data_IF_813201100205
#
_entry.id   IF_813201100205
#
_cell.length_a   1.000
_cell.length_b   1.000
_cell.length_c   1.000
_cell.angle_alpha   90.00
_cell.angle_beta   90.00
_cell.angle_gamma   90.00
#
_symmetry.space_group_name_H-M   'P 1'
#
loop_
_entity.id
_entity.type
_entity.pdbx_description
1 polymer ?
#
# COMPACT_ATOMS: atom_id res chain seq x y z
N UNK A 1 1.85 5.72 17.33
CA UNK A 1 1.95 4.76 18.05
C UNK A 1 1.97 3.33 17.10
N UNK A 2 3.76 3.05 17.49
CA UNK A 2 4.35 2.63 16.56
C UNK A 2 3.92 1.07 15.77
N UNK A 3 2.98 0.54 16.55
CA UNK A 3 2.58 -0.64 15.68
C UNK A 3 1.31 -0.46 15.12
N UNK A 4 -0.03 0.65 15.47
CA UNK A 4 -0.48 1.26 14.81
C UNK A 4 -0.21 1.59 13.18
N UNK A 5 0.91 2.51 13.87
CA UNK A 5 1.52 3.06 12.32
C UNK A 5 2.32 1.68 11.00
N UNK A 6 2.75 1.27 11.79
CA UNK A 6 2.91 -0.32 10.93
C UNK A 6 2.20 -0.86 10.56
N UNK A 7 0.90 -1.23 11.23
CA UNK A 7 -0.43 -1.80 10.32
C UNK A 7 -1.19 -0.75 9.46
N UNK A 8 -1.24 0.10 9.63
CA UNK A 8 -1.72 1.00 8.00
C UNK A 8 -0.90 1.05 7.16
N UNK A 9 0.76 0.83 7.38
CA UNK A 9 1.60 1.18 6.55
C UNK A 9 1.53 -0.70 5.63
N UNK A 10 1.40 -1.29 6.08
CA UNK A 10 1.05 -2.82 5.72
C UNK A 10 -0.08 -3.39 4.87
N UNK A 11 -1.06 -2.28 5.43
CA UNK A 11 -2.24 -2.22 4.96
C UNK A 11 -2.51 -1.39 3.50
N UNK A 12 -1.34 -0.54 3.19
CA UNK A 12 -1.34 0.34 2.16
C UNK A 12 -0.74 -0.91 1.37
N UNK A 13 0.83 -1.91 1.84
CA UNK A 13 1.89 -2.21 1.01
C UNK A 13 0.75 -3.52 0.25
N UNK A 14 0.40 -4.36 1.49
CA UNK A 14 -0.35 -5.54 1.08
C UNK A 14 -1.53 -5.73 -0.31
N UNK A 15 -2.50 -4.16 0.13
CA UNK A 15 -3.54 -3.63 -0.70
C UNK A 15 -3.06 -3.22 -1.61
N UNK A 16 -2.23 -3.09 -1.89
CA UNK A 16 -1.31 -2.34 -3.30
C UNK A 16 -2.40 -2.02 -4.54
N UNK A 17 -3.05 -1.13 -4.11
CA UNK A 17 -4.33 -0.08 -4.99
C UNK A 17 -3.96 0.18 -5.97
N UNK A 18 -2.76 0.26 -6.26
CA UNK A 18 -2.69 1.26 -7.97
C UNK A 18 -1.25 0.25 -8.34
N UNK A 19 -1.10 -1.14 -8.60
CA UNK A 19 -0.02 -2.33 -8.62
C UNK A 19 0.78 -1.56 -9.77
N UNK A 20 0.44 -0.88 -11.10
CA UNK A 20 1.05 -0.18 -12.27
C UNK A 20 1.42 1.05 -11.97
N UNK A 21 1.07 2.10 -10.93
CA UNK A 21 0.97 3.28 -10.62
C UNK A 21 -0.15 3.75 -11.98
N UNK A 22 0.10 5.30 -11.78
CA UNK A 22 -0.53 5.92 -13.02
C UNK A 22 0.82 5.93 -13.99
N UNK A 23 0.42 6.37 -15.61
CA UNK A 23 1.32 6.39 -16.44
C UNK A 23 2.23 7.93 -16.39
N UNK A 24 3.66 7.13 -16.75
CA UNK A 24 4.46 8.60 -16.85
C UNK A 24 4.81 8.71 -18.40
N UNK A 25 5.44 9.73 -18.80
CA UNK A 25 5.61 10.18 -19.98
C UNK A 25 6.84 10.62 -19.86
N UNK A 26 8.03 10.16 -20.51
CA UNK A 26 9.48 11.01 -21.33
C UNK A 26 9.18 12.55 -21.08
N UNK A 27 9.80 13.69 -20.99
CA UNK A 27 9.55 15.26 -21.36
C UNK A 27 11.24 15.52 -22.43
N UNK A 28 11.82 14.85 -22.75
CA UNK A 28 12.57 14.67 -23.60
C UNK A 28 13.64 13.20 -23.70
N UNK A 29 13.89 13.23 -24.80
CA UNK A 29 15.20 11.99 -24.95
C UNK A 29 15.66 11.48 -24.02
N UNK A 30 15.64 10.72 -23.37
CA UNK A 30 16.09 9.75 -22.25
C UNK A 30 17.58 8.95 -22.65
N UNK A 31 18.62 8.80 -22.03
CA UNK A 31 19.17 7.62 -21.76
C UNK A 31 19.00 6.79 -20.49
N UNK A 32 18.84 5.56 -20.54
CA UNK A 32 18.27 4.93 -19.20
C UNK A 32 18.83 3.40 -19.68
N UNK A 33 19.78 3.28 -18.30
CA UNK A 33 20.05 1.66 -18.77
C UNK A 33 20.90 1.34 -20.35
N UNK A 34 21.42 2.37 -20.92
CA UNK A 34 21.85 1.75 -21.97
C UNK A 34 20.94 1.93 -23.25
N UNK A 35 19.58 2.10 -23.05
CA UNK A 35 18.42 2.42 -24.17
C UNK A 35 18.40 4.17 -24.09
N UNK A 36 18.24 4.62 -25.70
CA UNK A 36 17.56 5.90 -25.70
C UNK A 36 15.94 5.58 -25.82
N UNK A 37 15.05 6.55 -24.92
CA UNK A 37 13.99 6.28 -24.18
C UNK A 37 13.37 7.69 -25.63
N UNK A 38 12.99 7.60 -26.52
CA UNK A 38 12.31 8.96 -27.22
C UNK A 38 11.71 9.56 -26.43
N UNK A 39 11.46 10.77 -26.62
CA UNK A 39 10.17 11.93 -26.16
C UNK A 39 8.95 11.60 -26.09
N UNK A 40 8.02 11.81 -25.34
CA UNK A 40 6.91 11.30 -25.32
C UNK A 40 6.60 10.09 -25.63
N UNK A 41 7.50 8.96 -25.14
CA UNK A 41 7.45 7.59 -24.42
C UNK A 41 6.66 7.27 -23.46
N UNK A 42 5.48 6.64 -23.49
CA UNK A 42 4.78 6.58 -21.85
C UNK A 42 5.35 5.01 -21.20
N UNK A 43 5.79 5.39 -19.79
CA UNK A 43 6.51 4.51 -18.80
C UNK A 43 5.49 4.25 -17.61
N UNK A 44 5.41 2.72 -17.39
CA UNK A 44 4.53 2.61 -16.23
C UNK A 44 5.41 2.01 -15.08
N UNK A 45 5.64 2.85 -13.75
CA UNK A 45 6.11 2.85 -12.57
C UNK A 45 5.05 1.52 -11.94
N UNK A 46 6.07 0.02 -12.23
CA UNK A 46 5.47 -0.92 -11.86
C UNK A 46 5.26 -0.73 -9.91
N UNK A 47 4.98 -0.57 -9.37
CA UNK A 47 4.90 -0.42 -8.11
C UNK A 47 4.84 -1.23 -7.01
N UNK A 48 3.96 -2.26 -7.69
CA UNK A 48 3.55 -3.87 -7.19
C UNK A 48 5.37 -4.21 -7.23
N UNK A 49 5.89 -3.89 -7.92
CA UNK A 49 7.13 -4.87 -8.06
C UNK A 49 8.08 -4.21 -6.57
N UNK A 50 8.19 -3.02 -6.13
CA UNK A 50 8.71 -2.42 -4.84
C UNK A 50 7.60 -3.07 -3.88
N UNK A 51 6.63 -2.91 -3.21
CA UNK A 51 5.75 -3.07 -2.22
C UNK A 51 5.73 -4.68 -1.92
N UNK A 52 6.12 -5.82 -3.33
CA UNK A 52 6.18 -7.56 -2.90
C UNK A 52 7.79 -7.09 -3.05
N UNK A 53 8.49 -6.36 -3.34
CA UNK A 53 9.89 -7.10 -3.37
C UNK A 53 10.85 -7.66 -2.08
N UNK A 54 10.96 -9.14 -2.29
CA UNK A 54 11.51 -10.24 -1.26
C UNK A 54 13.02 -9.50 -0.62
N UNK A 55 13.56 -8.75 -1.37
CA UNK A 55 14.76 -8.16 -1.01
C UNK A 55 14.94 -6.91 0.38
N UNK A 56 13.11 -6.15 0.13
CA UNK A 56 12.93 -5.32 1.30
C UNK A 56 11.47 -5.98 1.94
N UNK A 57 11.32 -6.85 1.93
CA UNK A 57 10.27 -7.52 2.68
C UNK A 57 9.97 -9.25 2.68
N UNK A 58 10.49 -9.57 3.82
CA UNK A 58 10.97 -10.78 4.10
C UNK A 58 9.07 -11.89 3.73
N UNK A 59 8.41 -11.55 4.41
CA UNK A 59 7.27 -12.32 3.86
C UNK A 59 6.43 -11.43 3.11
N UNK A 60 6.78 -11.09 1.44
CA UNK A 60 6.06 -10.10 1.04
C UNK A 60 4.69 -10.59 0.54
N UNK A 61 4.11 -11.31 0.46
CA UNK A 61 2.76 -11.98 0.62
C UNK A 61 1.82 -12.81 1.40
N UNK A 62 2.50 -12.05 2.55
CA UNK A 62 1.98 -12.16 3.94
C UNK A 62 1.25 -10.75 4.09
N UNK A 63 0.45 -10.36 5.41
CA UNK A 63 0.19 -9.41 5.86
C UNK A 63 0.61 -9.83 7.17
N UNK A 64 1.83 -8.78 7.04
CA UNK A 64 2.74 -8.43 8.59
C UNK A 64 3.10 -7.40 8.78
N UNK A 65 2.34 -6.39 10.05
CA UNK A 65 2.92 -5.52 10.38
C UNK A 65 4.32 -5.15 10.75
N UNK A 66 5.32 -6.29 11.17
CA UNK A 66 6.76 -6.29 11.51
C UNK A 66 7.35 -5.60 10.32
N UNK A 67 7.02 -6.00 8.98
CA UNK A 67 7.68 -5.16 7.90
C UNK A 67 8.47 -3.92 8.19
N UNK A 68 7.31 -3.29 8.84
CA UNK A 68 7.23 -1.91 9.23
C UNK A 68 8.07 -1.35 10.71
N UNK A 69 8.50 -2.58 11.66
CA UNK A 69 8.99 -2.62 12.82
C UNK A 69 10.79 -3.05 13.07
N UNK A 70 11.29 -2.25 13.69
CA UNK A 70 12.28 -2.36 13.95
C UNK A 70 12.75 -3.59 15.42
N UNK A 71 13.79 -4.12 15.81
CA UNK A 71 14.15 -5.33 17.12
C UNK A 71 13.45 -4.54 18.01
N UNK A 72 13.07 -3.05 18.14
CA UNK A 72 12.70 -2.39 19.40
C UNK A 72 11.14 -2.26 19.16
N UNK A 73 10.50 -2.53 18.35
CA UNK A 73 9.13 -2.31 18.22
C UNK A 73 8.89 -0.72 17.74
N UNK A 74 9.78 0.31 17.22
CA UNK A 74 10.10 1.14 16.77
C UNK A 74 9.64 1.15 14.95
N UNK A 75 8.86 2.21 14.35
CA UNK A 75 8.45 2.40 13.11
C UNK A 75 10.00 2.22 12.79
N UNK A 76 10.04 0.92 11.57
CA UNK A 76 11.55 1.53 10.42
C UNK A 76 10.61 1.88 9.56
N UNK A 77 11.59 2.13 8.78
CA UNK A 77 11.31 3.20 7.23
C UNK A 77 11.78 1.74 6.38
N UNK A 78 11.01 1.80 5.45
CA UNK A 78 11.53 1.26 3.80
C UNK A 78 11.70 1.75 2.99
N UNK A 79 12.77 1.61 2.07
CA UNK A 79 12.21 2.47 0.96
C UNK A 79 11.65 2.30 -0.64
N UNK A 80 11.36 0.94 -0.66
CA UNK A 80 10.49 0.16 -1.20
C UNK A 80 8.79 0.52 -1.09
N UNK A 81 8.37 1.51 0.19
CA UNK A 81 7.82 1.52 0.60
C UNK A 81 7.19 3.04 0.29
N UNK A 82 6.51 2.81 -1.25
CA UNK A 82 6.25 3.48 -1.93
C UNK A 82 4.36 3.40 -2.69
N UNK A 83 3.85 3.50 -1.58
CA UNK A 83 1.97 3.00 -2.37
C UNK A 83 1.76 4.09 -3.10
N UNK A 84 2.08 5.92 -2.55
CA UNK A 84 2.20 6.71 -3.11
C UNK A 84 3.06 7.53 -4.75
N UNK A 85 3.39 6.33 -4.98
CA UNK A 85 5.05 6.58 -5.99
C UNK A 85 6.38 7.37 -5.53
N UNK A 86 6.66 7.85 -6.13
CA UNK A 86 7.65 8.26 -5.59
C UNK A 86 8.65 9.72 -6.50
N UNK A 87 9.25 10.63 -6.72
CA UNK A 87 9.85 11.78 -7.25
C UNK A 87 8.52 12.77 -7.59
N UNK A 88 9.08 13.56 -8.55
CA UNK A 88 8.06 14.77 -8.66
C UNK A 88 6.66 14.68 -9.43
N UNK A 89 6.27 13.46 -9.29
CA UNK A 89 5.11 13.85 -9.55
C UNK A 89 4.20 12.15 -7.76
N UNK A 90 4.84 12.35 -7.24
CA UNK A 90 4.03 11.50 -5.49
C UNK A 90 2.66 12.26 -5.06
N UNK A 91 2.38 11.55 -5.05
CA UNK A 91 0.43 11.88 -4.98
C UNK A 91 0.93 13.29 -3.58
N UNK A 92 0.32 14.53 -4.24
CA UNK A 92 -0.11 15.21 -3.69
C UNK A 92 -0.53 15.85 -2.74
N UNK A 93 -1.87 14.72 -2.59
CA UNK A 93 -3.09 14.13 -1.60
C UNK A 93 -1.92 13.24 -0.27
N UNK A 94 -0.69 12.26 -0.64
CA UNK A 94 -0.21 12.08 0.58
C UNK A 94 -0.59 12.25 2.06
N UNK A 95 -0.27 13.60 2.40
CA UNK A 95 -0.27 13.92 3.76
C UNK A 95 -1.65 13.96 4.48
N UNK A 96 -2.67 14.26 3.57
CA UNK A 96 -4.19 14.25 3.48
C UNK A 96 -4.49 12.74 3.71
N UNK A 97 -4.00 11.89 2.74
CA UNK A 97 -4.76 10.71 2.61
C UNK A 97 -3.71 9.53 4.13
N UNK A 98 -2.31 9.76 4.35
CA UNK A 98 -1.70 9.30 5.66
C UNK A 98 -2.37 10.03 6.98
N UNK A 99 -3.15 11.14 7.07
CA UNK A 99 -3.94 11.48 8.16
C UNK A 99 -5.07 10.79 8.50
N UNK A 100 -6.03 11.12 6.89
CA UNK A 100 -7.36 10.63 6.86
C UNK A 100 -7.30 8.85 7.64
N UNK A 101 -5.99 8.24 7.20
CA UNK A 101 -6.17 6.67 7.63
C UNK A 101 -6.05 6.43 8.75
N UNK A 102 -4.85 7.54 9.64
CA UNK A 102 -4.83 7.83 11.22
C UNK A 102 -5.81 7.58 11.67
N UNK A 103 -6.08 8.58 11.25
CA UNK A 103 -7.55 9.06 12.24
C UNK A 103 -8.80 8.39 12.01
N UNK A 104 -9.49 7.96 11.06
CA UNK A 104 -10.06 7.03 10.87
C UNK A 104 -10.17 5.59 11.33
N UNK A 105 -8.88 5.08 11.13
CA UNK A 105 -8.41 3.71 11.65
C UNK A 105 -8.87 3.52 13.28
N UNK A 106 -7.91 5.12 13.78
CA UNK A 106 -7.45 4.85 15.27
C UNK A 106 -8.95 4.97 16.29
N UNK A 107 -10.39 6.33 15.30
CA UNK A 107 -11.46 6.68 15.98
C UNK A 107 -12.00 5.78 15.76
N UNK A 108 -12.64 4.50 14.54
CA UNK A 108 -13.45 3.54 14.46
C UNK A 108 -12.90 2.19 15.91
N UNK A 109 -11.66 2.00 15.85
CA UNK A 109 -10.96 0.74 16.48
C UNK A 109 -11.23 1.54 18.20
N UNK A 110 -11.63 2.34 18.55
CA UNK A 110 -11.38 3.19 20.03
C UNK A 110 -12.57 3.56 20.24
N UNK A 111 -13.86 3.61 19.49
CA UNK A 111 -14.88 3.58 19.83
C UNK A 111 -15.65 1.93 19.65
N UNK A 112 -15.17 1.10 18.84
CA UNK A 112 -15.38 -0.20 18.27
C UNK A 112 -14.61 -1.35 18.51
N UNK A 113 -15.32 -2.42 18.78
CA UNK A 113 -15.11 -3.60 18.45
C UNK A 113 -15.33 -4.39 16.67
N UNK A 114 -14.29 -4.57 15.86
CA UNK A 114 -14.60 -5.14 14.40
C UNK A 114 -15.01 -6.48 14.67
N UNK A 115 -15.98 -7.00 14.41
CA UNK A 115 -16.71 -8.69 14.26
C UNK A 115 -17.01 -9.06 13.02
N UNK A 116 -16.97 -9.92 12.32
CA UNK A 116 -17.23 -10.83 11.06
C UNK A 116 -18.37 -11.86 11.19
N UNK A 117 -19.62 -11.59 10.10
CA UNK A 117 -20.36 -12.94 10.71
C UNK A 117 -19.37 -14.18 9.08
N UNK A 118 -18.67 -14.09 8.55
CA UNK A 118 -17.60 -15.26 8.16
C UNK A 118 -16.71 -15.36 9.34
N UNK A 119 -16.11 -16.61 9.14
CA UNK A 119 -14.75 -16.90 10.32
C UNK A 119 -13.40 -16.21 9.58
N UNK A 120 -12.64 -15.85 10.60
CA UNK A 120 -11.71 -14.89 10.02
C UNK A 120 -10.41 -15.73 9.13
N UNK A 121 -10.77 -17.18 9.28
CA UNK A 121 -9.90 -17.81 8.29
C UNK A 121 -10.24 -18.33 7.00
N UNK A 122 -11.83 -17.66 6.98
CA UNK A 122 -12.84 -18.25 5.84
C UNK A 122 -12.80 -17.18 4.55
N UNK A 123 -12.11 -15.52 5.27
CA UNK A 123 -12.06 -14.66 5.07
C UNK A 123 -11.34 -14.38 3.37
N UNK A 124 -11.87 -14.88 2.48
CA UNK A 124 -11.08 -14.50 0.79
C UNK A 124 -10.42 -13.36 1.02
N UNK A 125 -9.43 -12.75 0.88
CA UNK A 125 -8.29 -11.82 -0.03
C UNK A 125 -8.84 -11.49 -1.42
N UNK A 126 -9.31 -12.65 -1.83
CA UNK A 126 -8.90 -12.17 -3.80
C UNK A 126 -9.50 -11.22 -3.94
N UNK A 127 -8.66 -9.59 -4.86
CA UNK A 127 -9.20 -8.97 -5.28
C UNK A 127 -10.84 -9.67 -6.13
N UNK A 128 -11.70 -8.41 -6.00
CA UNK A 128 -13.12 -8.81 -7.11
C UNK A 128 -12.69 -8.47 -8.33
N UNK A 129 -11.85 -7.34 -8.45
CA UNK A 129 -11.49 -6.84 -9.94
C UNK A 129 -9.34 -6.55 -10.27
N UNK A 130 -9.07 -6.57 -10.45
CA UNK A 130 -7.73 -6.44 -10.75
C UNK A 130 -7.38 -5.56 -12.41
N UNK A 131 -6.84 -4.60 -12.44
CA UNK A 131 -6.91 -3.82 -13.72
C UNK A 131 -6.17 -2.62 -12.98
N UNK A 132 -6.53 -1.55 -13.66
CA UNK A 132 -6.00 -0.38 -13.10
C UNK A 132 -6.06 -0.05 -11.57
N UNK A 133 -6.47 -0.93 -10.77
CA UNK A 133 -6.52 -1.03 -9.58
C UNK A 133 -6.79 -2.33 -8.76
N UNK A 134 -6.54 -2.55 -7.69
CA UNK A 134 -7.21 -3.95 -6.69
C UNK A 134 -8.06 -3.33 -5.59
N UNK A 135 -9.06 -3.98 -6.09
CA UNK A 135 -10.62 -3.70 -5.44
C UNK A 135 -10.74 -5.13 -4.27
N UNK A 136 -10.96 -4.80 -3.11
CA UNK A 136 -11.10 -5.85 -2.66
C UNK A 136 -12.34 -6.23 -2.91
N UNK A 137 -13.02 -7.72 -2.18
CA UNK A 137 -14.31 -8.76 -2.49
C UNK A 137 -15.30 -7.88 -1.35
N UNK A 138 -16.56 -8.00 -1.60
CA UNK A 138 -17.67 -7.43 -1.13
C UNK A 138 -17.24 -8.02 0.70
N UNK A 139 -17.56 -7.23 1.52
CA UNK A 139 -17.73 -7.84 2.70
C UNK A 139 -18.53 -6.92 3.65
N UNK A 140 -19.09 -8.05 4.70
CA UNK A 140 -19.66 -7.25 5.74
C UNK A 140 -19.06 -7.46 7.42
N UNK A 141 -19.25 -6.52 7.84
CA UNK A 141 -18.27 -6.50 9.17
C UNK A 141 -19.25 -5.57 10.07
N UNK A 142 -19.30 -6.11 11.90
CA UNK A 142 -20.09 -5.42 12.09
C UNK A 142 -19.46 -4.69 13.41
N UNK A 143 -20.08 -3.72 13.64
CA UNK A 143 -19.49 -2.63 15.04
C UNK A 143 -19.98 -2.94 16.13
N UNK A 144 -19.17 -3.13 16.90
CA UNK A 144 -19.95 -3.76 18.46
C UNK A 144 -19.41 -2.55 19.57
N UNK A 145 -20.00 -1.55 19.66
CA UNK A 145 -19.55 -0.64 20.83
C UNK A 145 -18.64 -1.18 22.22
N UNK A 146 -17.82 -0.58 22.69
CA UNK A 146 -17.03 -0.63 23.70
C UNK A 146 -17.61 -0.04 24.97
#
# INVERSE_FOLDING_TARGET
>A
MPYTDAVIHEMQRFGDLLPIGVPHMVTKDTCFRGYIIPKGTEVFPILHSALYDPHYFEKPYAFNPDHFLDANGALKKNEAFIPFSIGKRICLGEGIARMELFLFFTTILQNFSVASPVAPEDIDLTPRESGVGKVPPVYQIRFLAR
#
